data_IF_817863216540
#
_entry.id   IF_817863216540
#
_cell.length_a   1.000
_cell.length_b   1.000
_cell.length_c   1.000
_cell.angle_alpha   90.00
_cell.angle_beta   90.00
_cell.angle_gamma   90.00
#
_symmetry.space_group_name_H-M   'P 1'
#
loop_
_entity.id
_entity.type
_entity.pdbx_description
1 polymer ?
#
# COMPACT_ATOMS: atom_id res chain seq x y z
N UNK A 1 22.24 -20.08 4.90
CA UNK A 1 21.20 -19.54 6.03
C UNK A 1 21.02 -18.00 5.67
N UNK A 2 19.37 -18.32 4.69
CA UNK A 2 18.67 -16.94 5.01
C UNK A 2 18.50 -16.38 6.22
N UNK A 3 19.10 -15.68 6.90
CA UNK A 3 18.85 -15.10 8.54
C UNK A 3 17.65 -14.61 8.20
N UNK A 4 16.48 -15.03 8.33
CA UNK A 4 15.25 -14.01 8.83
C UNK A 4 15.40 -12.69 9.86
N UNK A 5 15.25 -11.52 9.92
CA UNK A 5 15.51 -10.60 10.34
C UNK A 5 14.42 -10.31 11.56
N UNK A 6 13.94 -10.83 11.33
CA UNK A 6 12.50 -10.86 12.54
C UNK A 6 12.76 -11.46 13.67
N UNK A 7 12.96 -10.97 14.96
CA UNK A 7 13.23 -11.65 15.81
C UNK A 7 11.44 -11.97 16.21
N UNK A 8 10.56 -11.99 15.41
CA UNK A 8 9.50 -12.36 15.54
C UNK A 8 9.40 -13.98 15.17
N UNK A 9 10.21 -14.39 14.22
CA UNK A 9 10.04 -15.61 12.97
C UNK A 9 10.46 -16.92 13.92
N UNK A 10 11.12 -17.70 15.12
CA UNK A 10 11.28 -17.82 16.09
C UNK A 10 10.10 -18.82 16.70
N UNK A 11 8.95 -18.35 16.86
CA UNK A 11 7.75 -18.52 17.78
C UNK A 11 6.37 -18.69 16.86
N UNK A 12 6.94 -18.03 15.26
CA UNK A 12 5.64 -18.02 14.64
C UNK A 12 5.92 -18.95 13.31
N UNK A 13 6.56 -19.33 13.14
CA UNK A 13 6.62 -20.62 11.90
C UNK A 13 8.48 -21.07 12.64
N UNK A 14 8.05 -22.25 13.64
CA UNK A 14 9.26 -23.52 13.19
C UNK A 14 8.82 -24.97 12.77
N UNK A 15 10.16 -25.71 12.65
CA UNK A 15 9.49 -27.41 12.56
C UNK A 15 9.15 -27.87 13.70
N UNK A 16 7.91 -28.32 13.63
CA UNK A 16 7.51 -29.11 13.98
C UNK A 16 7.59 -30.88 14.29
N UNK A 17 7.14 -31.49 14.97
CA UNK A 17 8.00 -33.04 15.00
C UNK A 17 8.97 -33.41 14.18
N UNK A 18 9.49 -34.65 13.79
CA UNK A 18 10.29 -35.14 13.35
C UNK A 18 10.20 -36.25 12.16
N UNK A 19 11.12 -35.81 11.51
CA UNK A 19 11.45 -36.99 10.00
C UNK A 19 10.51 -36.28 9.00
N UNK A 20 10.01 -37.39 8.51
CA UNK A 20 8.61 -37.24 7.41
C UNK A 20 7.29 -36.41 8.03
N UNK A 21 7.16 -36.69 9.03
CA UNK A 21 5.81 -35.89 9.75
C UNK A 21 6.36 -34.43 10.58
N UNK A 22 7.45 -33.85 9.03
CA UNK A 22 7.81 -32.48 10.14
C UNK A 22 6.78 -31.88 9.18
N UNK A 23 6.56 -30.33 9.91
CA UNK A 23 5.34 -29.91 9.77
C UNK A 23 6.19 -27.98 9.99
N UNK A 24 6.05 -27.58 8.98
CA UNK A 24 6.14 -25.74 9.09
C UNK A 24 5.04 -24.98 9.81
N UNK A 25 5.17 -24.75 10.87
CA UNK A 25 3.71 -24.16 11.69
C UNK A 25 4.08 -23.37 12.61
N UNK A 26 3.67 -23.04 13.19
CA UNK A 26 3.51 -22.18 14.69
C UNK A 26 3.91 -22.77 15.63
N UNK A 27 4.10 -22.64 16.88
CA UNK A 27 4.68 -23.44 17.91
C UNK A 27 3.21 -23.52 18.62
N UNK A 28 3.17 -25.36 19.69
CA UNK A 28 1.87 -25.61 19.64
C UNK A 28 0.67 -25.53 18.87
N UNK A 29 0.93 -25.66 17.67
CA UNK A 29 0.55 -25.45 16.60
C UNK A 29 -1.26 -24.32 16.28
N UNK A 30 -0.59 -23.29 17.12
CA UNK A 30 -1.58 -22.51 17.23
C UNK A 30 -1.75 -21.71 15.58
N UNK A 31 -2.88 -20.98 15.81
CA UNK A 31 -3.16 -20.75 14.28
C UNK A 31 -2.81 -19.16 14.14
N UNK A 32 -2.18 -18.84 13.24
CA UNK A 32 -1.58 -17.28 12.65
C UNK A 32 -2.30 -16.11 13.07
N UNK A 33 -3.48 -16.26 13.64
CA UNK A 33 -4.53 -14.86 14.11
C UNK A 33 -4.20 -14.91 15.43
N UNK A 34 -3.52 -15.99 16.65
CA UNK A 34 -3.61 -15.98 17.71
C UNK A 34 -1.88 -15.59 17.90
N UNK A 35 -1.26 -15.92 17.18
CA UNK A 35 0.23 -15.30 17.13
C UNK A 35 0.59 -13.82 16.75
N UNK A 36 1.76 -13.19 16.75
CA UNK A 36 1.77 -11.84 16.90
C UNK A 36 2.57 -12.15 15.17
N UNK A 37 1.58 -12.56 14.59
CA UNK A 37 1.78 -12.55 13.11
C UNK A 37 1.13 -10.86 12.70
N UNK A 38 2.01 -10.63 11.60
CA UNK A 38 1.76 -8.90 10.90
C UNK A 38 0.85 -9.11 9.68
N UNK A 39 0.68 -11.17 9.18
CA UNK A 39 0.01 -11.27 8.05
C UNK A 39 1.30 -11.01 6.47
N UNK A 40 2.51 -10.31 6.78
CA UNK A 40 3.10 -9.55 5.52
C UNK A 40 3.51 -10.12 4.51
N UNK A 41 3.24 -11.56 4.98
CA UNK A 41 3.86 -12.95 3.81
C UNK A 41 5.19 -12.58 3.48
N UNK A 42 5.89 -12.41 3.98
CA UNK A 42 7.71 -12.41 4.09
C UNK A 42 8.07 -13.93 3.66
N UNK A 43 7.31 -14.84 4.84
CA UNK A 43 7.28 -16.47 4.91
C UNK A 43 7.05 -16.96 3.31
N UNK A 44 6.23 -16.59 2.78
CA UNK A 44 5.99 -16.93 1.58
C UNK A 44 6.86 -16.92 0.50
N UNK A 45 7.41 -15.69 0.52
CA UNK A 45 8.50 -15.04 -0.67
C UNK A 45 10.10 -15.63 0.00
N UNK A 46 9.81 -16.62 1.10
CA UNK A 46 11.14 -17.15 1.49
C UNK A 46 10.89 -18.42 1.71
N UNK A 47 9.87 -18.85 1.29
CA UNK A 47 9.52 -20.43 1.27
C UNK A 47 10.62 -21.25 -0.15
N UNK A 48 11.12 -21.86 -0.15
CA UNK A 48 11.61 -22.67 -1.39
C UNK A 48 11.02 -23.35 -2.18
N UNK A 49 10.00 -24.03 -1.52
CA UNK A 49 9.25 -25.27 -1.97
C UNK A 49 7.76 -24.76 -2.58
N UNK A 50 7.78 -23.42 -1.99
CA UNK A 50 6.26 -23.03 -2.24
C UNK A 50 5.06 -23.84 -1.63
N UNK A 51 5.13 -24.20 -0.27
CA UNK A 51 4.62 -24.57 0.30
C UNK A 51 3.50 -23.57 1.59
N UNK A 52 4.00 -22.59 1.29
CA UNK A 52 3.24 -21.74 1.76
C UNK A 52 3.11 -20.34 0.91
N UNK A 53 1.32 -20.44 1.16
CA UNK A 53 0.64 -19.92 0.17
C UNK A 53 -0.40 -18.58 1.19
N UNK A 54 -0.91 -17.42 0.55
CA UNK A 54 -1.63 -16.83 0.86
C UNK A 54 -2.93 -17.41 1.11
N UNK A 55 -4.48 -16.61 1.85
CA UNK A 55 -5.80 -17.41 1.56
C UNK A 55 -6.08 -16.86 0.02
N UNK A 56 -6.09 -17.91 -0.57
CA UNK A 56 -6.94 -17.75 -1.84
C UNK A 56 -8.25 -16.61 -1.74
N UNK A 57 -8.37 -15.69 -2.43
CA UNK A 57 -9.66 -14.89 -2.68
C UNK A 57 -10.38 -14.93 -4.24
N UNK A 58 -9.79 -15.96 -5.43
CA UNK A 58 -9.69 -15.58 -6.56
C UNK A 58 -11.06 -16.34 -7.14
N UNK A 59 -11.55 -16.84 -6.53
CA UNK A 59 -12.68 -17.64 -6.90
C UNK A 59 -13.88 -17.02 -6.55
N UNK A 60 -13.87 -16.45 -4.90
CA UNK A 60 -15.10 -15.24 -4.84
C UNK A 60 -15.32 -14.54 -5.43
N UNK A 61 -13.63 -13.70 -6.14
CA UNK A 61 -14.23 -12.49 -7.41
C UNK A 61 -14.70 -12.98 -8.56
N UNK A 62 -14.23 -14.25 -8.83
CA UNK A 62 -14.72 -14.87 -9.95
C UNK A 62 -16.32 -14.90 -9.71
N UNK A 63 -16.77 -15.82 -9.00
CA UNK A 63 -18.47 -15.73 -8.63
C UNK A 63 -19.18 -14.37 -8.58
N UNK A 64 -18.26 -13.26 -8.10
CA UNK A 64 -18.93 -11.74 -8.18
C UNK A 64 -19.04 -11.40 -9.52
N UNK A 65 -18.10 -11.69 -10.20
CA UNK A 65 -17.77 -11.23 -12.16
C UNK A 65 -19.17 -11.77 -12.63
N UNK A 66 -19.02 -12.98 -12.11
CA UNK A 66 -20.17 -14.00 -13.05
C UNK A 66 -21.76 -13.53 -12.83
N UNK A 67 -21.77 -12.80 -11.91
CA UNK A 67 -23.26 -12.79 -11.01
C UNK A 67 -23.82 -11.00 -11.65
N UNK A 68 -24.50 -11.42 -12.85
CA UNK A 68 -25.59 -10.18 -13.27
C UNK A 68 -26.21 -8.87 -12.50
N UNK A 69 -26.29 -9.66 -11.14
CA UNK A 69 -26.63 -8.43 -10.13
C UNK A 69 -25.62 -7.86 -9.44
N UNK A 70 -24.26 -7.79 -9.82
CA UNK A 70 -23.44 -7.22 -9.78
C UNK A 70 -22.67 -6.06 -10.43
N UNK A 71 -22.55 -4.72 -9.58
CA UNK A 71 -20.80 -4.43 -10.69
C UNK A 71 -19.81 -4.42 -9.54
N UNK A 72 -19.19 -5.27 -10.17
CA UNK A 72 -17.73 -5.61 -9.85
C UNK A 72 -16.26 -4.38 -10.09
N UNK A 73 -15.80 -3.32 -9.32
CA UNK A 73 -15.02 -2.23 -9.43
C UNK A 73 -13.53 -2.78 -8.83
N UNK A 74 -12.55 -2.72 -9.36
CA UNK A 74 -11.39 -3.41 -9.09
C UNK A 74 -10.08 -1.68 -9.26
N UNK A 75 -9.13 -1.68 -7.89
CA UNK A 75 -8.50 -0.93 -8.41
C UNK A 75 -6.84 -1.24 -8.27
N UNK A 76 -5.90 -1.13 -8.58
CA UNK A 76 -4.54 -1.61 -8.84
C UNK A 76 -3.51 -0.63 -8.09
N UNK A 77 -3.04 -1.45 -6.92
CA UNK A 77 -1.62 -0.66 -6.40
C UNK A 77 -0.35 -0.64 -7.48
N UNK A 78 0.00 0.81 -7.57
CA UNK A 78 1.94 0.94 -7.98
C UNK A 78 2.10 0.12 -8.11
N UNK A 79 2.59 -0.81 -7.11
CA UNK A 79 4.02 -1.57 -7.68
C UNK A 79 3.29 -3.10 -8.21
N UNK A 80 2.29 -3.33 -8.25
CA UNK A 80 1.57 -4.23 -9.10
C UNK A 80 2.37 -4.29 -10.50
N UNK A 81 2.00 -2.92 -11.07
CA UNK A 81 2.00 -2.72 -12.70
C UNK A 81 3.79 -2.72 -13.22
N UNK A 82 4.75 -2.61 -12.07
CA UNK A 82 6.50 -2.87 -12.10
C UNK A 82 6.62 -4.44 -11.77
N UNK A 83 5.69 -5.26 -11.46
CA UNK A 83 6.23 -6.93 -11.06
C UNK A 83 5.24 -7.66 -12.40
N UNK A 84 3.85 -7.45 -12.35
CA UNK A 84 2.92 -8.44 -13.10
C UNK A 84 3.46 -8.71 -14.38
N UNK A 85 4.17 -8.12 -15.45
CA UNK A 85 4.54 -8.83 -16.50
C UNK A 85 6.06 -9.96 -16.15
N UNK A 86 6.37 -9.53 -15.22
CA UNK A 86 7.51 -10.65 -14.63
C UNK A 86 6.51 -12.30 -14.79
N UNK A 87 5.99 -12.69 -14.73
CA UNK A 87 4.50 -13.80 -15.06
C UNK A 87 4.34 -13.88 -16.10
N UNK A 88 4.36 -12.96 -17.09
CA UNK A 88 4.53 -13.71 -18.48
C UNK A 88 5.65 -13.46 -19.18
N UNK A 89 6.93 -13.83 -19.04
CA UNK A 89 8.11 -13.41 -19.45
C UNK A 89 8.80 -12.28 -20.42
N UNK A 90 7.88 -10.64 -19.76
CA UNK A 90 8.77 -9.65 -19.97
C UNK A 90 9.19 -9.16 -19.46
N UNK A 91 10.22 -8.17 -19.69
CA UNK A 91 11.57 -7.63 -18.57
C UNK A 91 11.14 -6.90 -17.31
N UNK A 92 11.80 -7.71 -16.31
CA UNK A 92 11.38 -7.23 -14.68
C UNK A 92 11.06 -5.44 -14.66
N UNK A 93 10.43 -4.99 -14.68
CA UNK A 93 10.41 -3.69 -13.83
C UNK A 93 9.38 -3.28 -14.88
N UNK A 94 9.26 -3.94 -16.28
CA UNK A 94 8.31 -2.97 -17.34
C UNK A 94 7.44 -2.55 -16.50
N UNK A 95 6.62 -1.57 -16.88
CA UNK A 95 5.22 -0.83 -16.26
C UNK A 95 4.26 -1.80 -17.32
N UNK A 96 3.30 -1.97 -16.99
CA UNK A 96 2.41 -2.71 -17.68
C UNK A 96 1.45 -2.44 -17.28
N UNK A 97 0.95 -0.83 -17.00
CA UNK A 97 -0.14 -0.88 -16.45
C UNK A 97 -1.26 -0.84 -17.52
N UNK A 98 -1.19 0.17 -18.76
CA UNK A 98 -2.19 -0.14 -19.81
C UNK A 98 -2.63 -1.98 -20.41
N UNK A 99 -1.19 -2.69 -20.13
CA UNK A 99 -1.83 -4.09 -20.65
C UNK A 99 -2.59 -4.75 -19.00
N UNK A 100 -1.86 -4.53 -17.83
CA UNK A 100 -3.20 -5.11 -17.15
C UNK A 100 -4.69 -4.62 -17.10
N UNK A 101 -4.55 -3.29 -17.28
CA UNK A 101 -5.96 -2.48 -17.48
C UNK A 101 -6.79 -3.61 -18.31
N UNK A 102 -6.43 -3.37 -19.60
CA UNK A 102 -7.08 -4.38 -20.67
C UNK A 102 -7.50 -5.68 -20.19
N UNK A 103 -6.41 -6.22 -19.42
CA UNK A 103 -6.34 -7.86 -19.45
C UNK A 103 -7.41 -7.96 -18.27
N UNK A 104 -7.66 -7.15 -16.75
CA UNK A 104 -8.60 -7.02 -15.90
C UNK A 104 -10.21 -7.18 -17.05
N UNK A 105 -10.24 -5.73 -17.69
CA UNK A 105 -11.37 -5.62 -18.72
C UNK A 105 -11.79 -6.92 -19.29
N UNK A 106 -10.91 -7.96 -19.49
CA UNK A 106 -10.93 -9.36 -20.03
C UNK A 106 -11.54 -10.62 -19.36
N UNK A 107 -10.68 -9.89 -18.13
CA UNK A 107 -11.56 -10.95 -17.69
C UNK A 107 -12.63 -10.36 -16.44
N UNK A 108 -13.41 -9.85 -16.84
CA UNK A 108 -14.88 -9.01 -16.26
C UNK A 108 -15.10 -7.83 -15.33
N UNK A 109 -13.82 -7.36 -15.31
CA UNK A 109 -14.62 -6.55 -14.34
C UNK A 109 -14.94 -5.02 -14.79
N UNK A 110 -16.26 -4.22 -14.47
CA UNK A 110 -16.57 -3.64 -15.43
C UNK A 110 -16.18 -2.47 -14.81
N UNK A 111 -15.38 -1.95 -14.02
CA UNK A 111 -14.03 -0.63 -14.04
C UNK A 111 -12.79 -0.70 -13.43
N UNK A 112 -11.63 -0.56 -13.71
CA UNK A 112 -10.31 -0.47 -13.38
C UNK A 112 -10.12 0.68 -12.88
N UNK A 113 -9.58 1.08 -11.87
CA UNK A 113 -9.51 2.21 -11.42
C UNK A 113 -7.88 1.81 -10.60
N UNK A 114 -6.77 2.60 -10.50
CA UNK A 114 -5.85 3.04 -10.01
C UNK A 114 -5.19 3.49 -8.74
N UNK A 115 -4.83 2.86 -7.81
CA UNK A 115 -4.84 3.25 -6.24
C UNK A 115 -4.04 4.33 -6.00
N UNK A 116 -3.05 4.61 -6.84
CA UNK A 116 -2.50 5.94 -7.23
C UNK A 116 -3.64 7.31 -7.13
N UNK A 117 -4.21 7.18 -6.97
CA UNK A 117 -5.71 8.09 -6.69
C UNK A 117 -5.82 8.20 -5.14
N UNK A 118 -6.01 7.23 -4.95
CA UNK A 118 -6.09 7.08 -3.43
C UNK A 118 -4.75 7.31 -2.33
N UNK A 119 -3.47 6.91 -3.45
CA UNK A 119 -2.09 7.55 -2.74
C UNK A 119 -2.48 9.21 -2.75
N UNK A 120 -2.90 9.51 -3.68
CA UNK A 120 -2.82 11.55 -3.69
C UNK A 120 -3.86 11.62 -2.52
N UNK A 121 -4.53 10.97 -2.31
CA UNK A 121 -5.72 11.43 -1.31
C UNK A 121 -5.09 11.27 0.02
N UNK A 122 -4.29 10.32 0.18
CA UNK A 122 -3.32 9.72 1.49
C UNK A 122 -2.45 11.00 1.26
N UNK A 123 -1.77 11.30 0.63
CA UNK A 123 -0.55 12.55 0.88
C UNK A 123 -1.44 13.82 1.17
N UNK A 124 -2.41 14.12 0.51
CA UNK A 124 -3.30 15.25 0.89
C UNK A 124 -3.48 15.27 2.53
N UNK A 125 -4.01 14.36 2.99
CA UNK A 125 -4.57 14.42 4.75
C UNK A 125 -3.11 13.84 5.41
N UNK A 126 -2.58 12.95 4.55
CA UNK A 126 -1.50 12.88 5.50
C UNK A 126 -0.11 14.30 5.89
N UNK A 127 -0.32 15.07 4.79
CA UNK A 127 0.79 16.45 4.75
C UNK A 127 -0.06 17.23 5.52
N UNK A 128 -1.72 17.32 5.85
CA UNK A 128 -2.52 18.67 6.29
C UNK A 128 -1.82 18.12 7.76
N UNK A 129 -2.45 16.94 8.26
CA UNK A 129 -2.05 15.92 9.54
C UNK A 129 -1.03 15.96 10.38
N UNK A 130 0.41 16.29 9.38
CA UNK A 130 1.72 16.53 10.28
C UNK A 130 1.82 18.40 9.67
N UNK A 131 1.39 18.60 9.23
CA UNK A 131 1.10 20.17 8.92
C UNK A 131 0.24 20.95 10.07
N UNK A 132 -0.74 20.48 10.67
CA UNK A 132 -1.51 20.61 11.91
C UNK A 132 -0.64 20.20 13.07
N UNK A 133 -0.17 19.14 13.57
CA UNK A 133 0.68 18.45 14.55
C UNK A 133 2.07 19.62 14.76
N UNK A 134 2.36 20.14 13.66
CA UNK A 134 3.69 20.97 13.87
C UNK A 134 3.53 22.26 14.25
N UNK A 135 2.06 22.72 13.56
CA UNK A 135 1.60 24.47 14.31
C UNK A 135 0.90 24.61 15.45
N UNK A 136 0.38 23.28 15.60
CA UNK A 136 -0.45 23.19 16.87
C UNK A 136 -0.14 22.69 18.55
N UNK A 137 0.95 22.12 18.05
CA UNK A 137 1.64 21.19 19.09
C UNK A 137 1.17 19.89 19.41
N UNK A 138 0.76 19.09 17.89
CA UNK A 138 0.74 17.59 18.31
C UNK A 138 1.66 16.86 18.63
N UNK A 139 0.87 15.62 19.05
CA UNK A 139 2.30 14.72 18.81
C UNK A 139 2.75 13.72 18.00
N UNK A 140 4.53 14.48 18.05
CA UNK A 140 5.25 13.97 17.25
C UNK A 140 6.56 12.93 17.37
N UNK A 141 6.90 11.97 16.77
CA UNK A 141 6.88 12.10 15.54
C UNK A 141 5.74 11.70 14.94
N UNK A 142 5.13 12.30 13.45
CA UNK A 142 4.16 11.41 13.38
C UNK A 142 4.64 9.90 12.29
N UNK A 143 3.86 9.12 12.53
CA UNK A 143 4.61 7.40 11.89
C UNK A 143 3.41 7.53 10.73
N UNK A 144 3.80 7.31 10.11
CA UNK A 144 2.44 6.94 8.38
C UNK A 144 1.86 5.79 8.64
N UNK A 145 0.51 5.46 8.41
CA UNK A 145 0.03 4.58 8.49
C UNK A 145 -0.39 3.66 7.10
N UNK A 146 -0.04 3.90 6.23
CA UNK A 146 0.03 3.10 5.09
C UNK A 146 0.38 1.69 4.99
N UNK A 147 0.88 1.25 6.17
CA UNK A 147 2.01 0.00 5.64
C UNK A 147 1.22 -1.36 6.70
N UNK A 148 -0.06 -1.52 6.59
CA UNK A 148 -0.70 -2.08 7.78
C UNK A 148 0.09 -3.35 8.65
N UNK A 149 0.72 -4.06 8.30
CA UNK A 149 1.94 -5.05 8.80
C UNK A 149 2.94 -4.22 9.88
N UNK A 150 2.93 -3.07 9.74
CA UNK A 150 3.55 -1.99 10.43
C UNK A 150 2.73 -2.02 11.49
N UNK A 151 1.30 -1.45 11.49
CA UNK A 151 0.44 -0.89 12.33
C UNK A 151 0.11 -1.91 13.30
N UNK A 152 -0.40 -3.27 12.91
CA UNK A 152 -0.16 -4.51 13.59
C UNK A 152 0.88 -4.41 14.20
N UNK A 153 1.91 -4.52 13.62
CA UNK A 153 3.38 -4.53 14.48
C UNK A 153 3.38 -3.32 16.01
N UNK A 154 2.92 -2.29 15.37
CA UNK A 154 3.14 -1.07 16.51
C UNK A 154 2.00 -1.35 17.64
N UNK A 155 1.08 -1.33 17.18
CA UNK A 155 -0.29 -1.76 18.76
C UNK A 155 0.38 -2.75 19.01
N UNK A 156 0.67 -4.01 18.62
CA UNK A 156 1.11 -5.53 19.58
C UNK A 156 2.33 -5.40 20.49
N UNK A 157 3.34 -4.38 19.68
CA UNK A 157 4.52 -4.52 20.79
C UNK A 157 4.87 -2.66 21.04
N UNK A 158 4.51 -1.73 20.58
CA UNK A 158 4.35 -0.39 21.17
C UNK A 158 3.48 0.04 21.26
N UNK A 159 2.18 -0.18 22.62
CA UNK A 159 0.81 0.74 22.32
C UNK A 159 0.83 1.77 22.73
N UNK A 160 1.94 2.40 22.94
CA UNK A 160 2.29 3.71 23.62
C UNK A 160 2.27 4.51 22.13
N UNK A 161 2.84 3.92 21.58
CA UNK A 161 3.07 4.57 20.33
C UNK A 161 1.81 5.10 19.30
N UNK A 162 0.40 4.64 19.90
CA UNK A 162 -0.48 4.29 18.87
C UNK A 162 -1.11 5.83 18.63
N UNK A 163 -0.89 6.81 19.27
CA UNK A 163 -0.54 7.97 19.27
C UNK A 163 -0.23 8.82 17.98
N UNK A 164 1.16 8.33 17.61
CA UNK A 164 2.06 8.68 17.17
C UNK A 164 1.62 8.29 15.36
N UNK A 165 1.29 7.22 15.32
CA UNK A 165 0.56 6.84 14.22
C UNK A 165 -0.36 7.79 13.29
N UNK A 166 -0.13 7.93 12.42
CA UNK A 166 -0.99 8.86 11.19
C UNK A 166 -2.36 8.42 11.89
N UNK A 167 -3.82 9.62 11.27
CA UNK A 167 -5.04 8.91 11.97
C UNK A 167 -5.49 8.31 10.55
N UNK A 168 -4.53 8.69 9.32
CA UNK A 168 -4.96 8.51 7.98
C UNK A 168 -5.37 7.13 7.94
N UNK A 169 -6.13 6.63 6.91
CA UNK A 169 -6.16 5.38 6.12
C UNK A 169 -5.23 5.32 5.39
N UNK A 170 -5.01 4.11 5.05
CA UNK A 170 -4.14 3.66 3.50
C UNK A 170 -4.85 3.88 2.36
N UNK A 171 -4.13 4.32 1.49
CA UNK A 171 -4.61 4.61 0.18
C UNK A 171 -5.50 3.13 -0.21
N UNK A 172 -5.45 2.17 -0.60
CA UNK A 172 -6.60 1.01 -0.68
C UNK A 172 -8.07 1.04 0.41
N UNK A 173 -7.59 2.28 1.72
CA UNK A 173 -9.51 1.60 2.30
C UNK A 173 -9.32 3.42 1.97
N UNK A 174 -8.92 4.20 1.90
CA UNK A 174 -9.10 5.53 1.51
C UNK A 174 -10.23 5.28 -0.13
N UNK A 175 -9.28 4.57 -0.84
CA UNK A 175 -10.23 4.54 -2.12
C UNK A 175 -11.35 3.95 -2.14
N UNK A 176 -10.97 2.54 -1.60
CA UNK A 176 -12.32 1.92 -1.11
C UNK A 176 -13.54 2.48 -0.28
N UNK A 177 -13.14 3.38 -0.29
CA UNK A 177 -14.33 4.52 0.80
C UNK A 177 -14.88 4.99 0.18
N UNK A 178 -13.94 5.98 -1.07
CA UNK A 178 -14.50 6.86 -1.88
C UNK A 178 -14.96 6.01 -2.69
N UNK A 179 -14.77 4.78 -3.62
CA UNK A 179 -15.80 3.59 -4.75
C UNK A 179 -16.97 3.41 -4.11
N UNK A 180 -17.19 3.52 -2.96
CA UNK A 180 -18.12 2.57 -2.13
C UNK A 180 -19.10 4.04 -2.53
N UNK A 181 -18.64 5.18 -1.73
CA UNK A 181 -19.58 6.41 -1.72
C UNK A 181 -20.06 6.74 -3.13
N UNK A 182 -19.05 7.04 -3.81
CA UNK A 182 -19.43 7.16 -4.86
C UNK A 182 -20.76 6.36 -6.10
N UNK A 183 -20.50 4.78 -5.90
CA UNK A 183 -21.56 3.96 -6.40
C UNK A 183 -22.75 3.15 -5.31
N UNK A 184 -22.87 4.71 -4.32
CA UNK A 184 -24.27 4.88 -3.34
C UNK A 184 -25.45 5.37 -4.28
N UNK A 185 -24.80 6.15 -5.13
CA UNK A 185 -25.71 6.79 -6.65
C UNK A 185 -26.54 5.31 -7.58
N UNK A 186 -27.83 5.54 -7.55
CA UNK A 186 -28.16 4.22 -8.24
C UNK A 186 -28.12 4.71 -9.91
N UNK A 187 -27.79 5.65 -9.92
CA UNK A 187 -27.41 6.19 -11.67
C UNK A 187 -26.00 5.16 -12.03
N UNK A 188 -25.53 5.44 -10.84
CA UNK A 188 -23.79 4.86 -11.51
C UNK A 188 -23.55 3.03 -11.02
N UNK A 189 -24.20 2.39 -10.23
CA UNK A 189 -24.14 1.78 -9.72
C UNK A 189 -25.61 0.51 -10.79
N UNK A 190 -26.70 1.48 -11.63
CA UNK A 190 -27.72 0.95 -12.31
C UNK A 190 -28.54 -0.18 -11.47
N UNK A 191 -28.55 0.32 -10.42
CA UNK A 191 -29.61 -0.74 -8.92
C UNK A 191 -29.19 -1.97 -8.93
N UNK A 192 -27.34 -2.60 -9.61
CA UNK A 192 -26.80 -3.43 -8.95
C UNK A 192 -26.01 -3.41 -7.66
N UNK A 193 -25.60 -4.82 -6.99
CA UNK A 193 -24.64 -4.31 -5.58
C UNK A 193 -23.31 -4.77 -5.96
N UNK A 194 -23.00 -3.10 -5.31
CA UNK A 194 -21.21 -2.88 -6.00
C UNK A 194 -20.66 -4.12 -4.98
N UNK A 195 -19.37 -4.54 -5.44
CA UNK A 195 -18.40 -5.32 -5.51
C UNK A 195 -16.99 -4.51 -5.57
N UNK A 196 -16.09 -4.39 -4.43
CA UNK A 196 -15.04 -3.47 -4.48
C UNK A 196 -13.77 -4.57 -4.11
N UNK A 197 -12.87 -4.72 -5.67
CA UNK A 197 -11.51 -5.73 -5.40
C UNK A 197 -10.64 -4.64 -5.35
N UNK A 198 -9.07 -5.30 -4.46
CA UNK A 198 -8.27 -4.59 -4.85
C UNK A 198 -6.76 -5.37 -5.22
N UNK A 199 -6.27 -4.90 -6.19
CA UNK A 199 -5.07 -5.87 -6.26
C UNK A 199 -3.79 -5.21 -5.68
N UNK A 200 -3.26 -6.11 -4.87
CA UNK A 200 -2.21 -5.44 -4.26
C UNK A 200 -0.89 -6.14 -4.18
N UNK A 201 0.30 -5.72 -4.34
CA UNK A 201 1.14 -6.30 -3.67
C UNK A 201 1.80 -7.36 -2.43
N UNK A 202 0.86 -7.27 -1.78
CA UNK A 202 0.64 -7.58 0.17
C UNK A 202 -0.17 -8.33 0.89
N UNK A 203 0.08 -9.40 0.95
CA UNK A 203 -0.75 -10.00 2.02
C UNK A 203 -1.57 -9.67 3.50
N UNK A 204 -0.93 -8.50 3.83
CA UNK A 204 -1.54 -7.64 5.04
C UNK A 204 -2.26 -6.98 4.82
N UNK A 205 -2.71 -6.67 3.36
CA UNK A 205 -3.93 -5.81 2.48
C UNK A 205 -5.30 -6.45 3.22
N UNK A 206 -5.13 -8.23 2.80
CA UNK A 206 -6.28 -8.67 3.05
C UNK A 206 -6.49 -9.06 4.32
N UNK A 207 -6.28 -8.64 5.37
CA UNK A 207 -6.64 -8.55 7.17
C UNK A 207 -6.84 -6.59 6.82
N UNK A 208 -6.17 -6.32 6.37
CA UNK A 208 -6.36 -4.43 6.30
C UNK A 208 -8.15 -4.47 6.63
N UNK A 209 -8.73 -5.55 5.69
CA UNK A 209 -9.77 -4.75 5.05
C UNK A 209 -11.26 -5.71 5.84
N UNK A 210 -10.86 -5.97 6.96
CA UNK A 210 -10.97 -6.72 8.40
C UNK A 210 -11.26 -5.92 9.28
N UNK A 211 -10.44 -5.54 9.60
CA UNK A 211 -10.26 -4.16 10.71
C UNK A 211 -10.99 -3.01 10.84
N UNK A 212 -11.97 -3.23 12.13
CA UNK A 212 -12.93 -2.34 12.36
C UNK A 212 -12.65 -0.64 11.98
N UNK A 213 -11.77 0.02 12.06
CA UNK A 213 -10.97 1.17 12.36
C UNK A 213 -11.09 1.26 10.57
N UNK A 214 -11.20 0.47 9.94
CA UNK A 214 -11.22 0.51 8.00
C UNK A 214 -12.71 0.66 7.63
N UNK A 215 -13.61 0.17 8.44
CA UNK A 215 -15.27 0.17 8.08
C UNK A 215 -15.53 1.53 7.84
N UNK A 216 -16.42 1.79 7.67
CA UNK A 216 -16.91 3.22 6.92
C UNK A 216 -18.65 2.60 7.48
N UNK A 217 -18.84 3.24 8.55
CA UNK A 217 -20.42 2.69 9.41
C UNK A 217 -20.71 1.07 9.17
N UNK A 218 -19.91 0.09 9.82
CA UNK A 218 -19.66 -0.81 9.79
C UNK A 218 -19.21 -1.79 9.37
N UNK A 219 -18.89 -1.48 8.06
CA UNK A 219 -19.10 -1.88 6.64
C UNK A 219 -17.97 -1.54 6.06
N UNK A 220 -17.10 -2.85 5.59
CA UNK A 220 -16.36 -3.08 4.79
C UNK A 220 -16.41 -2.29 3.31
N UNK A 221 -15.13 -1.45 3.11
CA UNK A 221 -15.46 -0.41 1.90
C UNK A 221 -14.82 -1.29 0.64
N UNK A 222 -13.81 -2.44 0.97
CA UNK A 222 -13.27 -3.51 0.24
C UNK A 222 -13.69 -4.92 0.17
N UNK A 223 -14.04 -5.32 -0.69
CA UNK A 223 -14.94 -6.73 -0.31
C UNK A 223 -13.63 -7.61 -0.43
N UNK A 224 -12.43 -7.62 -1.53
CA UNK A 224 -11.51 -8.54 -1.45
C UNK A 224 -10.43 -8.00 -1.68
N UNK A 225 -8.94 -9.05 -1.41
CA UNK A 225 -7.95 -8.19 -2.08
C UNK A 225 -7.77 -9.47 -2.94
N UNK A 226 -6.75 -9.43 -4.29
CA UNK A 226 -5.83 -10.28 -4.80
C UNK A 226 -4.83 -9.55 -4.67
N UNK A 227 -3.77 -10.85 -4.96
CA UNK A 227 -2.22 -10.32 -4.81
C UNK A 227 -1.82 -10.59 -5.93
N UNK A 228 -1.01 -9.62 -6.71
CA UNK A 228 0.11 -9.62 -7.94
C UNK A 228 -0.02 -11.02 -8.39
N UNK A 229 0.14 -11.91 -7.86
CA UNK A 229 0.70 -13.83 -7.83
C UNK A 229 -1.23 -14.45 -8.37
N UNK A 230 -2.13 -14.34 -7.74
CA UNK A 230 -3.33 -14.30 -8.09
C UNK A 230 -3.90 -13.81 -9.00
N UNK A 231 -4.24 -12.50 -9.52
CA UNK A 231 -4.38 -11.80 -11.00
C UNK A 231 -3.61 -12.69 -11.78
N UNK A 232 -2.37 -12.60 -11.95
CA UNK A 232 -1.82 -13.42 -12.51
C UNK A 232 -1.83 -15.01 -12.72
N UNK A 233 -2.47 -15.59 -12.21
CA UNK A 233 -2.89 -17.04 -12.03
C UNK A 233 -4.34 -16.95 -12.68
N UNK A 234 -5.14 -15.85 -11.99
CA UNK A 234 -6.17 -15.48 -12.97
C UNK A 234 -6.51 -15.06 -14.46
N UNK A 235 -5.40 -14.51 -15.15
CA UNK A 235 -5.25 -14.02 -16.34
C UNK A 235 -4.65 -15.51 -17.07
N UNK A 236 -3.81 -16.33 -16.58
CA UNK A 236 -3.16 -17.37 -17.10
C UNK A 236 -4.52 -18.41 -17.23
N UNK A 237 -5.06 -18.98 -16.41
CA UNK A 237 -6.78 -19.34 -16.79
C UNK A 237 -7.45 -19.22 -17.33
N UNK A 238 -7.78 -17.69 -18.11
CA UNK A 238 -8.48 -17.52 -18.40
C UNK A 238 -8.00 -17.19 -20.05
N UNK A 239 -6.89 -17.77 -20.29
CA UNK A 239 -6.29 -18.02 -21.73
C UNK A 239 -5.84 -16.57 -22.46
N UNK A 240 -5.94 -15.42 -21.47
CA UNK A 240 -5.68 -14.32 -22.29
C UNK A 240 -4.07 -14.17 -22.07
N UNK A 241 -3.85 -14.11 -23.30
CA UNK A 241 -2.18 -13.66 -23.72
C UNK A 241 -1.64 -12.37 -23.50
N UNK A 242 -1.11 -12.15 -22.35
CA UNK A 242 -0.81 -11.17 -21.68
C UNK A 242 0.14 -10.05 -22.20
N UNK A 243 0.83 -10.63 -22.64
CA UNK A 243 2.52 -10.54 -23.32
C UNK A 243 1.58 -9.45 -25.09
N UNK A 244 0.86 -10.02 -25.48
CA UNK A 244 0.11 -9.74 -26.70
C UNK A 244 -1.36 -8.63 -26.93
N UNK A 245 -1.79 -8.57 -25.91
CA UNK A 245 -2.64 -7.38 -25.64
C UNK A 245 -2.18 -5.90 -25.92
N UNK A 246 -3.24 -5.15 -26.64
CA UNK A 246 -2.61 -3.87 -26.52
C UNK A 246 -3.45 -3.13 -24.83
N UNK A 247 -2.44 -2.32 -24.34
CA UNK A 247 -2.90 -1.29 -23.75
C UNK A 247 -4.34 -0.71 -23.41
N UNK A 248 -4.86 -0.51 -22.26
CA UNK A 248 -5.83 0.47 -22.11
C UNK A 248 -5.65 1.30 -21.29
N UNK A 249 -6.69 2.06 -20.78
CA UNK A 249 -6.46 3.32 -19.95
C UNK A 249 -7.32 2.97 -18.90
N UNK A 250 -7.05 3.42 -17.38
CA UNK A 250 -8.05 3.28 -16.36
C UNK A 250 -9.26 3.87 -16.33
N UNK A 251 -9.96 3.93 -15.96
CA UNK A 251 -11.45 4.25 -15.55
C UNK A 251 -11.73 5.41 -14.53
N UNK A 252 -12.50 6.80 -15.81
CA UNK A 252 -12.80 7.83 -15.11
C UNK A 252 -13.94 7.57 -14.18
N UNK A 253 -14.54 8.49 -13.23
CA UNK A 253 -13.44 9.60 -12.55
C UNK A 253 -12.41 9.53 -12.07
N UNK A 254 -12.13 8.10 -11.34
CA UNK A 254 -10.78 7.93 -10.52
C UNK A 254 -9.46 7.42 -10.97
N UNK A 255 -9.51 8.06 -12.38
CA UNK A 255 -8.30 6.96 -13.26
C UNK A 255 -7.00 8.50 -13.89
N UNK A 256 -7.08 9.48 -13.03
CA UNK A 256 -6.18 9.53 -13.04
C UNK A 256 -5.25 10.11 -11.87
N UNK A 257 -3.90 9.56 -11.91
CA UNK A 257 -2.87 9.74 -10.32
C UNK A 257 -1.61 10.99 -10.89
N UNK A 258 -1.31 11.42 -9.46
CA UNK A 258 0.33 11.38 -9.92
C UNK A 258 1.43 11.35 -9.76
N UNK A 259 2.39 11.52 -9.83
CA UNK A 259 3.61 10.73 -9.71
C UNK A 259 4.46 10.66 -8.35
N UNK A 260 3.21 11.38 -7.38
CA UNK A 260 3.85 11.46 -6.17
C UNK A 260 2.87 10.10 -5.58
N UNK A 261 1.96 9.93 -6.23
CA UNK A 261 0.66 8.51 -6.07
C UNK A 261 1.46 7.33 -6.54
N UNK A 262 2.18 7.24 -7.74
CA UNK A 262 3.41 6.28 -8.43
C UNK A 262 4.39 5.53 -7.67
N UNK A 263 4.99 6.42 -6.58
CA UNK A 263 6.05 6.09 -5.73
C UNK A 263 5.93 5.69 -4.71
N UNK A 264 4.95 5.49 -4.41
CA UNK A 264 4.16 4.96 -3.24
C UNK A 264 4.41 3.59 -3.17
N UNK A 265 4.48 2.90 -4.27
CA UNK A 265 5.68 1.07 -4.36
C UNK A 265 6.70 1.26 -3.60
N UNK A 266 7.35 2.41 -3.64
CA UNK A 266 9.20 2.00 -2.98
C UNK A 266 9.08 2.45 -1.25
N UNK A 267 10.21 2.75 -1.37
CA UNK A 267 10.86 2.75 0.27
C UNK A 267 11.41 4.32 0.15
N UNK A 268 10.62 5.58 0.84
CA UNK A 268 10.65 6.73 1.32
C UNK A 268 10.26 7.70 0.00
N UNK A 269 8.68 6.56 -0.50
CA UNK A 269 8.24 7.36 -1.55
C UNK A 269 6.82 8.13 -0.94
N UNK A 270 6.62 7.61 0.19
CA UNK A 270 5.48 8.57 0.49
C UNK A 270 6.40 9.63 1.18
N UNK A 271 6.93 9.69 1.78
CA UNK A 271 8.12 10.58 2.42
C UNK A 271 8.45 11.81 1.34
N UNK A 272 8.62 11.47 0.09
CA UNK A 272 9.09 11.85 -1.15
C UNK A 272 7.65 12.85 -1.82
N UNK A 273 6.43 12.02 -1.54
CA UNK A 273 5.52 12.70 -1.99
C UNK A 273 5.15 13.53 -0.95
N UNK A 274 5.03 13.63 0.39
CA UNK A 274 4.84 14.61 1.62
C UNK A 274 5.69 15.75 1.04
N UNK A 275 7.21 15.59 1.13
CA UNK A 275 7.67 16.60 0.80
C UNK A 275 7.60 17.55 -0.78
N UNK A 276 6.52 16.76 -1.61
CA UNK A 276 6.34 17.37 -2.71
C UNK A 276 5.49 18.36 -2.57
N UNK A 277 4.73 17.62 -1.53
CA UNK A 277 3.68 18.20 -1.41
C UNK A 277 3.74 19.88 -0.58
N UNK A 278 4.82 19.78 0.68
CA UNK A 278 5.09 20.95 1.57
C UNK A 278 5.98 22.11 0.56
N UNK A 279 6.51 21.77 -0.67
CA UNK A 279 7.16 22.83 -0.79
C UNK A 279 6.22 23.46 -1.84
N UNK A 280 5.99 24.95 -2.56
CA UNK A 280 5.32 26.01 -2.78
C UNK A 280 5.91 25.93 -4.53
N UNK A 281 7.46 25.26 -4.66
CA UNK A 281 7.63 25.51 -5.94
C UNK A 281 7.30 24.53 -6.58
N UNK A 282 7.26 24.71 -8.38
CA UNK A 282 6.87 23.64 -9.12
C UNK A 282 7.82 23.52 -10.25
N UNK A 283 9.31 23.66 -9.90
CA UNK A 283 10.58 23.55 -10.78
C UNK A 283 11.37 22.73 -10.77
N UNK A 284 11.80 22.25 -11.70
CA UNK A 284 12.47 20.55 -12.00
C UNK A 284 13.77 20.52 -10.96
N UNK A 285 14.10 21.75 -10.87
CA UNK A 285 14.95 21.81 -9.96
C UNK A 285 14.93 21.29 -8.61
N UNK A 286 13.50 21.87 -8.19
CA UNK A 286 13.25 21.69 -6.68
C UNK A 286 12.66 20.34 -6.65
N UNK A 287 12.29 19.81 -7.21
CA UNK A 287 12.03 17.99 -7.74
C UNK A 287 12.90 17.48 -7.77
N UNK A 288 14.32 17.59 -8.48
CA UNK A 288 15.46 16.96 -8.19
C UNK A 288 15.90 16.93 -6.77
N UNK A 289 16.34 18.22 -6.31
CA UNK A 289 16.38 18.19 -4.96
C UNK A 289 16.00 17.25 -3.82
N UNK A 290 14.56 17.67 -4.16
CA UNK A 290 14.21 16.11 -3.50
C UNK A 290 14.79 15.04 -3.57
N UNK A 291 14.28 14.58 -4.81
CA UNK A 291 14.86 12.77 -5.31
C UNK A 291 16.51 12.62 -4.98
N UNK A 292 17.19 14.17 -4.66
CA UNK A 292 18.58 13.85 -4.27
C UNK A 292 18.88 13.66 -2.79
N UNK A 293 17.71 14.14 -1.81
CA UNK A 293 17.99 14.69 -0.67
C UNK A 293 18.23 13.25 0.30
N UNK A 294 18.35 11.84 -0.19
CA UNK A 294 18.69 10.66 0.45
C UNK A 294 17.48 9.97 0.70
N UNK A 295 16.64 10.38 0.25
CA UNK A 295 15.07 9.89 0.14
C UNK A 295 14.82 8.59 -0.01
N UNK A 296 15.44 8.66 -1.81
CA UNK A 296 15.52 7.16 -2.51
C UNK A 296 16.78 6.83 -2.14
N UNK A 297 16.64 4.90 -2.43
CA UNK A 297 18.08 4.14 -1.85
C UNK A 297 17.26 3.27 -0.99
N UNK A 298 18.18 1.99 -0.51
CA UNK A 298 17.95 0.92 -0.32
C UNK A 298 18.31 0.84 1.39
N UNK A 299 18.57 1.12 1.53
CA UNK A 299 19.19 1.20 2.97
C UNK A 299 17.94 1.02 3.99
N UNK A 300 18.23 0.29 5.30
CA UNK A 300 17.16 -0.11 5.64
C UNK A 300 16.69 1.07 6.36
N UNK A 301 17.52 1.80 6.98
CA UNK A 301 17.17 3.41 7.61
C UNK A 301 17.81 4.25 7.09
N UNK A 302 17.24 5.41 6.23
CA UNK A 302 17.24 6.44 5.72
C UNK A 302 17.70 7.59 7.04
N UNK A 303 17.98 8.57 6.93
CA UNK A 303 17.31 10.08 7.82
C UNK A 303 17.64 10.96 7.45
N UNK A 304 17.18 12.01 6.98
CA UNK A 304 17.29 13.61 5.98
C UNK A 304 16.11 14.71 6.87
N UNK A 305 16.76 15.71 6.83
CA UNK A 305 16.41 17.16 7.20
C UNK A 305 16.17 18.20 5.90
N UNK A 306 14.95 18.93 6.25
CA UNK A 306 14.87 19.52 5.21
C UNK A 306 14.06 20.57 5.96
N UNK A 307 14.15 22.35 5.55
CA UNK A 307 13.17 23.40 6.22
C UNK A 307 11.90 23.47 5.64
N UNK A 308 10.85 23.90 6.54
CA UNK A 308 9.46 23.91 6.44
C UNK A 308 9.12 25.14 7.12
N UNK A 309 9.36 26.42 6.20
CA UNK A 309 8.49 27.17 6.89
C UNK A 309 9.04 28.14 7.98
N UNK A 310 11.10 27.79 7.46
CA UNK A 310 11.94 28.11 8.58
C UNK A 310 11.96 27.16 9.96
N UNK A 311 11.24 26.18 9.92
CA UNK A 311 11.70 25.12 11.03
C UNK A 311 12.66 24.24 10.17
N UNK A 312 13.66 23.44 10.59
CA UNK A 312 14.02 22.45 10.34
C UNK A 312 13.29 21.03 10.94
N UNK A 313 12.87 20.24 9.73
CA UNK A 313 12.12 18.58 10.09
C UNK A 313 13.09 18.18 10.12
N UNK A 314 12.85 17.06 10.88
CA UNK A 314 13.81 15.58 10.58
C UNK A 314 13.16 14.65 10.12
N UNK A 315 13.18 13.98 9.47
CA UNK A 315 12.51 12.99 9.09
C UNK A 315 13.45 11.59 8.92
N UNK A 316 12.78 10.40 8.72
CA UNK A 316 13.46 9.20 8.92
C UNK A 316 12.60 7.94 8.19
N UNK A 317 13.00 7.45 7.50
CA UNK A 317 12.73 6.36 6.12
C UNK A 317 13.01 4.85 6.70
N UNK A 318 12.37 4.13 7.34
CA UNK A 318 12.49 2.86 7.79
C UNK A 318 12.33 1.49 7.24
N UNK A 319 12.74 0.59 6.74
CA UNK A 319 12.38 -0.69 6.18
C UNK A 319 12.22 -1.96 6.95
N UNK A 320 11.21 -2.87 6.68
CA UNK A 320 11.81 -4.04 7.83
C UNK A 320 11.20 -3.85 8.70
N UNK A 321 10.35 -4.51 9.36
CA UNK A 321 10.24 -4.56 11.07
C UNK A 321 11.01 -4.40 11.92
N UNK A 322 12.10 -5.49 11.56
CA UNK A 322 13.49 -5.55 12.29
C UNK A 322 14.24 -4.17 12.38
N UNK A 323 14.35 -3.39 11.78
CA UNK A 323 14.74 -1.67 11.33
C UNK A 323 13.35 -0.98 12.04
N UNK A 324 12.56 -1.44 11.98
CA UNK A 324 12.18 -0.63 12.43
C UNK A 324 11.75 -0.54 14.36
N UNK A 325 12.00 -1.55 14.88
CA UNK A 325 12.35 -1.69 15.98
C UNK A 325 13.01 -1.45 16.92
N UNK A 326 14.37 -1.50 15.84
CA UNK A 326 15.43 -0.75 16.50
C UNK A 326 15.35 0.87 16.53
N UNK A 327 14.94 1.24 14.72
CA UNK A 327 14.80 2.86 15.31
C UNK A 327 13.70 3.12 16.32
N UNK A 328 12.57 2.21 16.46
CA UNK A 328 11.36 2.81 18.27
C UNK A 328 12.18 3.14 19.35
N UNK A 329 13.19 2.18 19.64
CA UNK A 329 14.22 1.56 20.92
C UNK A 329 14.69 3.03 20.82
N UNK A 330 15.39 3.86 19.85
CA UNK A 330 15.86 4.47 19.54
C UNK A 330 15.46 5.82 19.99
N UNK A 331 14.37 6.04 19.21
CA UNK A 331 13.22 6.95 19.77
C UNK A 331 12.83 7.26 21.18
N UNK A 332 12.69 6.34 21.91
CA UNK A 332 12.24 5.39 23.19
C UNK A 332 13.39 6.07 24.10
N UNK A 333 14.55 5.64 23.76
CA UNK A 333 15.56 6.02 24.41
C UNK A 333 15.98 7.47 24.85
N UNK A 334 15.35 8.44 23.80
CA UNK A 334 15.42 9.71 23.61
C UNK A 334 17.13 9.84 22.69
N UNK A 335 17.68 8.98 22.28
CA UNK A 335 18.98 8.78 21.35
C UNK A 335 18.42 9.60 19.88
N UNK A 336 17.18 9.13 19.59
CA UNK A 336 17.08 10.49 18.25
C UNK A 336 15.72 10.74 18.30
N UNK A 337 15.57 12.34 17.76
CA UNK A 337 14.48 12.73 17.93
C UNK A 337 14.22 12.94 16.11
N UNK A 338 12.91 12.69 15.85
CA UNK A 338 11.84 13.29 14.61
C UNK A 338 10.71 13.63 14.30
N UNK A 339 10.55 14.62 13.13
CA UNK A 339 9.19 15.28 13.16
C UNK A 339 8.40 13.82 12.38
N UNK A 340 8.99 13.44 11.52
CA UNK A 340 8.16 12.44 10.17
C UNK A 340 8.53 11.19 10.13
N UNK A 341 8.05 10.02 10.34
CA UNK A 341 8.56 8.78 10.18
C UNK A 341 7.63 7.84 9.14
N UNK A 342 8.70 7.57 8.26
CA UNK A 342 8.19 6.11 7.33
C UNK A 342 8.05 5.35 7.27
N UNK A 343 7.27 4.52 7.40
CA UNK A 343 7.79 3.09 7.76
C UNK A 343 6.73 1.70 7.05
N UNK A 344 8.14 1.38 6.27
CA UNK A 344 7.43 -0.06 5.29
C UNK A 344 7.61 -1.27 6.09
N UNK A 345 6.75 -1.91 6.52
CA UNK A 345 6.88 -3.65 6.98
C UNK A 345 7.89 -4.49 6.12
N UNK A 346 7.71 -4.46 4.77
CA UNK A 346 8.48 -5.05 3.82
C UNK A 346 9.75 -4.51 3.47
N UNK A 347 10.75 -4.90 3.55
CA UNK A 347 12.30 -4.79 3.16
C UNK A 347 12.08 -4.15 1.66
N UNK A 348 12.49 -2.58 1.71
CA UNK A 348 12.66 -2.20 0.27
C UNK A 348 11.07 -1.71 -0.20
N UNK A 349 10.33 -1.81 0.32
CA UNK A 349 8.79 -1.33 0.18
C UNK A 349 7.68 -2.27 -0.45
N UNK A 350 6.63 -1.77 -1.40
CA UNK A 350 5.73 -2.43 -1.70
C UNK A 350 6.31 -3.58 -3.14
N UNK A 351 7.65 -2.84 -3.95
CA UNK A 351 7.85 -3.61 -4.61
C UNK A 351 8.41 -5.05 -4.66
N UNK A 352 8.43 -5.08 -3.24
CA UNK A 352 9.24 -6.63 -2.60
C UNK A 352 7.95 -6.89 -1.85
N UNK A 353 6.63 -6.20 -1.62
CA UNK A 353 5.52 -7.33 -0.53
C UNK A 353 5.53 -8.42 -1.18
N UNK A 354 4.74 -9.26 -0.23
CA UNK A 354 4.58 -10.42 0.16
C UNK A 354 3.58 -11.31 -0.68
N UNK A 355 2.99 -10.47 -1.98
CA UNK A 355 2.03 -11.19 -2.63
C UNK A 355 2.59 -10.74 -4.46
N UNK A 356 4.02 -10.20 -4.26
CA UNK A 356 4.43 -10.04 -5.16
C UNK A 356 5.14 -11.45 -5.76
N UNK A 357 5.50 -11.50 -7.24
CA UNK A 357 6.28 -13.00 -7.78
C UNK A 357 7.62 -13.19 -7.50
N UNK A 358 7.74 -14.59 -6.82
CA UNK A 358 8.92 -14.68 -6.08
C UNK A 358 10.24 -15.07 -6.55
N UNK A 359 11.00 -15.32 -5.57
CA UNK A 359 12.61 -15.08 -6.55
C UNK A 359 13.57 -14.08 -6.66
N UNK A 360 12.98 -13.12 -6.47
CA UNK A 360 13.25 -11.45 -6.74
C UNK A 360 14.68 -11.64 -6.09
N UNK A 361 15.85 -11.32 -6.14
CA UNK A 361 17.10 -11.07 -5.92
C UNK A 361 17.15 -9.17 -5.90
N UNK A 362 18.75 -8.99 -5.46
CA UNK A 362 18.68 -7.35 -5.59
C UNK A 362 18.31 -6.71 -7.05
N UNK A 363 18.75 -7.44 -8.10
CA UNK A 363 18.46 -7.37 -9.75
C UNK A 363 16.96 -6.76 -9.72
N UNK A 364 16.35 -7.74 -9.36
CA UNK A 364 14.64 -7.45 -9.66
C UNK A 364 14.76 -6.29 -8.80
N UNK A 365 14.67 -6.14 -7.90
CA UNK A 365 14.27 -4.72 -7.03
C UNK A 365 14.62 -3.40 -7.41
N UNK A 366 16.11 -3.60 -7.79
CA UNK A 366 16.23 -2.37 -8.67
C UNK A 366 15.49 -2.35 -9.74
N UNK A 367 15.48 -3.25 -10.56
CA UNK A 367 14.93 -2.65 -11.91
C UNK A 367 13.07 -2.09 -11.60
N UNK A 368 12.49 -3.20 -10.66
CA UNK A 368 11.13 -2.59 -9.99
C UNK A 368 11.32 -1.30 -9.57
N UNK A 369 11.92 -0.74 -8.85
CA UNK A 369 12.18 0.36 -8.56
C UNK A 369 12.00 1.15 -9.49
N UNK A 370 12.90 1.13 -10.17
CA UNK A 370 13.33 2.01 -11.90
C UNK A 370 11.88 1.89 -12.51
N UNK A 371 11.13 0.89 -13.02
CA UNK A 371 10.34 1.02 -13.39
C UNK A 371 8.89 2.18 -12.55
N UNK A 372 8.66 2.19 -11.56
CA UNK A 372 8.23 3.19 -11.17
C UNK A 372 8.88 4.78 -10.71
N UNK A 373 10.05 4.67 -10.73
CA UNK A 373 10.96 6.25 -11.04
C UNK A 373 10.50 6.71 -12.37
N UNK A 374 10.67 5.75 -13.49
CA UNK A 374 10.43 5.92 -14.85
C UNK A 374 9.08 6.08 -14.86
N UNK A 375 8.05 5.93 -14.16
CA UNK A 375 6.76 6.09 -14.50
C UNK A 375 6.53 7.78 -13.80
N UNK A 376 7.04 7.86 -12.75
CA UNK A 376 6.80 9.10 -11.90
C UNK A 376 7.73 9.88 -12.85
N UNK A 377 8.86 9.72 -13.38
CA UNK A 377 8.92 10.80 -14.40
C UNK A 377 8.22 11.32 -15.85
N UNK A 378 7.69 10.22 -16.15
CA UNK A 378 6.71 10.52 -17.24
C UNK A 378 5.20 11.14 -17.11
N UNK A 379 5.08 11.29 -16.04
CA UNK A 379 3.73 11.61 -15.77
C UNK A 379 3.85 13.36 -15.45
N UNK A 380 2.68 13.73 -16.11
CA UNK A 380 2.46 15.07 -16.16
C UNK A 380 2.23 15.52 -14.81
N UNK A 381 1.46 15.55 -14.09
CA UNK A 381 1.01 15.84 -12.84
C UNK A 381 1.84 14.84 -11.59
N UNK A 382 3.16 15.92 -10.67
CA UNK A 382 3.94 15.32 -10.29
C UNK A 382 3.20 15.50 -8.46
N UNK A 383 2.63 16.37 -8.24
CA UNK A 383 2.41 16.62 -6.75
C UNK A 383 0.68 15.90 -6.61
N UNK A 384 0.42 15.70 -5.43
CA UNK A 384 -0.85 15.02 -5.54
C UNK A 384 -1.97 16.30 -5.30
N UNK A 385 -1.75 17.60 -5.27
CA UNK A 385 -2.41 18.53 -4.50
C UNK A 385 -2.74 20.08 -6.13
N UNK A 386 -1.86 19.02 -7.48
CA UNK A 386 -2.29 19.35 -8.81
C UNK A 386 -2.68 18.58 -9.57
N UNK A 387 -3.35 17.13 -8.84
CA UNK A 387 -4.60 16.73 -9.55
C UNK A 387 -5.88 16.59 -9.96
N UNK A 388 -6.52 17.37 -10.38
CA UNK A 388 -7.59 18.06 -10.64
C UNK A 388 -8.62 17.24 -10.46
N UNK A 389 -8.59 15.96 -10.40
CA UNK A 389 -9.62 15.11 -10.24
C UNK A 389 -9.73 14.71 -8.85
N UNK A 390 -8.79 14.67 -7.67
CA UNK A 390 -8.36 14.96 -6.66
C UNK A 390 -9.00 16.42 -5.83
N UNK A 391 -9.03 17.47 -6.50
CA UNK A 391 -9.46 18.62 -5.79
C UNK A 391 -10.83 18.32 -6.19
N UNK A 392 -11.38 18.38 -6.94
CA UNK A 392 -12.56 18.06 -7.86
C UNK A 392 -13.16 17.06 -6.35
N UNK A 393 -13.06 16.00 -6.21
CA UNK A 393 -13.64 15.36 -5.06
C UNK A 393 -13.44 15.85 -3.65
N UNK A 394 -12.58 16.73 -3.44
CA UNK A 394 -12.60 17.30 -2.19
C UNK A 394 -13.75 18.95 -2.24
N UNK A 395 -13.95 19.27 -3.48
CA UNK A 395 -14.91 20.51 -3.32
C UNK A 395 -16.37 19.52 -3.43
N UNK A 396 -16.14 17.80 -3.79
CA UNK A 396 -17.52 17.96 -3.93
C UNK A 396 -17.79 16.47 -2.85
N UNK A 397 -17.72 14.87 -3.50
CA UNK A 397 -17.88 13.95 -2.85
C UNK A 397 -17.65 14.14 -1.29
N UNK A 398 -16.30 14.23 -1.06
CA UNK A 398 -15.73 14.36 0.18
C UNK A 398 -16.36 15.52 1.04
N UNK A 399 -16.57 16.54 0.82
CA UNK A 399 -16.94 17.75 0.97
C UNK A 399 -17.82 17.74 2.13
N UNK A 400 -17.54 17.80 3.58
CA UNK A 400 -18.30 17.14 5.30
C UNK A 400 -18.36 15.95 5.21
N UNK A 401 -17.41 15.17 4.68
CA UNK A 401 -17.25 13.40 4.86
C UNK A 401 -15.71 13.04 4.96
N UNK A 402 -14.92 13.98 4.51
CA UNK A 402 -13.51 13.27 4.60
C UNK A 402 -12.67 12.62 5.83
N UNK A 403 -13.12 13.32 7.21
CA UNK A 403 -12.50 12.45 8.21
C UNK A 403 -13.26 11.13 8.31
N UNK A 404 -14.64 10.92 7.97
CA UNK A 404 -15.35 9.96 8.10
C UNK A 404 -14.87 8.99 6.87
N UNK A 405 -14.22 9.16 5.60
CA UNK A 405 -13.90 8.39 5.21
C UNK A 405 -12.68 8.16 4.89
N UNK A 406 -11.46 9.11 5.23
CA UNK A 406 -10.50 8.75 4.61
C UNK A 406 -9.67 8.81 5.92
N UNK A 407 -10.10 8.41 7.24
CA UNK A 407 -9.55 8.68 8.96
C UNK A 407 -9.53 7.37 9.11
N UNK A 408 -9.21 6.70 10.08
CA UNK A 408 -9.25 5.58 11.09
C UNK A 408 -10.19 6.22 12.04
N UNK A 409 -11.37 5.07 12.09
CA UNK A 409 -12.60 5.35 13.03
C UNK A 409 -11.66 4.70 14.44
N UNK A 410 -10.95 5.56 15.43
CA UNK A 410 -10.43 4.85 16.68
C UNK A 410 -11.31 5.14 17.40
N UNK A 411 -12.66 5.21 17.23
CA UNK A 411 -13.52 5.14 18.70
C UNK A 411 -13.25 6.39 19.40
N UNK A 412 -13.14 6.98 18.93
CA UNK A 412 -13.12 8.47 19.46
C UNK A 412 -14.67 8.70 19.50
N UNK A 413 -15.51 8.79 20.24
CA UNK A 413 -16.94 9.65 20.38
C UNK A 413 -16.43 10.98 20.87
N UNK A 414 -16.99 11.98 18.98
CA UNK A 414 -17.05 13.20 19.80
C UNK A 414 -17.70 13.53 20.70
N UNK A 415 -17.66 14.36 21.61
CA UNK A 415 -18.39 14.52 22.46
C UNK A 415 -18.75 16.16 22.54
#
# INVERSE_FOLDING_TARGET
RVRSSAASDVYKRQANNRGFDTEIGCAFEMPLSEVACVSCGQCIVACPTGALTEKDNTQQVIDAINDPEKVVVVQTAPAVRAALGEEFGMPIGTNVEGKMVAALRRLGFDKVYDTDFGADMTIMEEANEFIDRVKNGGKLPIITSCSPGWVKFCETRYPELADNISTCRSPQQMFGAVIREYYRNPEINQGKKLVSVSIMPCTAKKEEILRPESMTNGRQDVDYVLTTTEVASMIRKSGIRFENIDGESTDMPFGIGSGGGVIFGVTGGVTEAVLRRLQTGHSRVEMDRIRTSGVRGDDGLKELTFDYMGKEIRAAVVNGLGNADKLVKRIQSGEVSYDFVEVMACRRGCIMGGGQPVGAGPRTRKARAKGLYDTDVNMQIKKSNENPMVLALYEGLLKGKTHQLLHRNLGVTEN
#
